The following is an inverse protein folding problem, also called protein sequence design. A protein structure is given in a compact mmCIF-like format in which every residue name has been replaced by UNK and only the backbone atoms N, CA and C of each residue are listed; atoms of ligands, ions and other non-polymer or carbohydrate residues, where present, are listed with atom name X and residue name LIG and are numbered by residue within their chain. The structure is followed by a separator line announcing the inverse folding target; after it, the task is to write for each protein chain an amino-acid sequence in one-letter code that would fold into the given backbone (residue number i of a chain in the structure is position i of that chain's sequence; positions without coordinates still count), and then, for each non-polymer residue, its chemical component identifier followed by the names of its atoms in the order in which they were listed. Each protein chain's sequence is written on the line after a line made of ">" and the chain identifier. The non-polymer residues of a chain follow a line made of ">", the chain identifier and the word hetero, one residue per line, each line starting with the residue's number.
data_IF_828570034803
#
_entry.id   IF_828570034803
#
_cell.length_a   1.000
_cell.length_b   1.000
_cell.length_c   1.000
_cell.angle_alpha   90.00
_cell.angle_beta   90.00
_cell.angle_gamma   90.00
#
_symmetry.space_group_name_H-M   'P 1'
#
loop_
_entity.id
_entity.type
_entity.pdbx_description
1 polymer ?
#
# COMPACT_ATOMS: atom_id res chain seq x y z
N UNK A 1 -29.76 -26.10 -29.49
CA UNK A 1 -30.97 -25.36 -30.42
C UNK A 1 -29.89 -24.55 -31.35
N UNK A 2 -30.16 -24.26 -32.45
CA UNK A 2 -29.64 -23.47 -33.48
C UNK A 2 -30.53 -22.29 -33.04
N UNK A 3 -29.94 -21.17 -33.38
CA UNK A 3 -30.23 -19.69 -34.54
C UNK A 3 -31.56 -18.76 -33.65
N UNK A 4 -31.11 -17.66 -34.43
CA UNK A 4 -32.42 -16.80 -35.20
C UNK A 4 -32.82 -15.40 -33.97
N UNK A 5 -32.81 -14.40 -34.27
CA UNK A 5 -32.79 -13.21 -34.94
C UNK A 5 -32.23 -12.15 -34.63
N UNK A 6 -31.33 -11.37 -35.31
CA UNK A 6 -31.63 -9.86 -35.96
C UNK A 6 -32.02 -8.94 -35.73
N UNK A 7 -31.10 -7.68 -35.88
CA UNK A 7 -30.94 -6.60 -36.17
C UNK A 7 -32.46 -5.61 -36.07
N UNK A 8 -32.12 -4.17 -35.54
CA UNK A 8 -32.88 -3.10 -36.01
C UNK A 8 -31.74 -2.03 -35.39
N UNK A 9 -31.49 -1.14 -36.29
CA UNK A 9 -31.40 0.66 -36.99
C UNK A 9 -31.08 1.60 -35.17
N UNK A 10 -29.81 2.04 -35.33
CA UNK A 10 -29.37 3.49 -35.89
C UNK A 10 -30.29 4.59 -35.86
N UNK A 11 -29.60 5.64 -34.86
CA UNK A 11 -30.14 7.18 -35.03
C UNK A 11 -28.58 7.71 -34.02
N UNK A 12 -28.43 8.62 -35.44
CA UNK A 12 -27.40 9.65 -34.89
C UNK A 12 -27.79 10.14 -33.67
N UNK A 13 -26.30 10.71 -32.99
CA UNK A 13 -26.51 11.66 -31.96
C UNK A 13 -24.87 12.35 -32.03
N UNK A 14 -24.29 13.69 -32.59
CA UNK A 14 -23.59 14.36 -32.90
C UNK A 14 -22.44 14.90 -31.68
N UNK A 15 -21.30 14.84 -31.49
CA UNK A 15 -20.76 15.52 -30.38
C UNK A 15 -20.12 16.80 -30.85
N UNK A 16 -20.35 17.88 -29.85
CA UNK A 16 -19.98 18.92 -30.40
C UNK A 16 -18.52 19.16 -30.08
N UNK A 17 -17.61 19.68 -31.00
CA UNK A 17 -16.13 20.04 -30.59
C UNK A 17 -15.95 21.04 -29.61
N UNK A 18 -15.39 20.67 -28.86
CA UNK A 18 -14.82 22.02 -27.89
C UNK A 18 -13.04 22.02 -28.00
N UNK A 19 -12.66 23.24 -28.84
CA UNK A 19 -11.20 23.20 -28.77
C UNK A 19 -10.95 23.81 -27.34
N UNK A 20 -9.49 22.78 -27.00
CA UNK A 20 -8.75 24.03 -26.20
C UNK A 20 -7.25 24.43 -26.39
N UNK A 21 -7.44 25.50 -26.36
CA UNK A 21 -5.65 26.00 -26.96
C UNK A 21 -5.08 25.84 -25.14
N UNK A 22 -3.59 25.34 -25.00
CA UNK A 22 -2.85 25.37 -24.45
C UNK A 22 -2.54 26.75 -23.93
N UNK A 23 -2.84 27.35 -22.66
CA UNK A 23 -2.43 28.29 -21.73
C UNK A 23 -1.00 28.21 -21.42
N UNK A 24 0.38 28.72 -21.84
CA UNK A 24 1.37 28.61 -20.86
C UNK A 24 1.60 29.41 -19.75
N UNK A 25 1.64 29.05 -18.66
CA UNK A 25 2.56 29.45 -17.17
C UNK A 25 3.43 28.76 -16.83
N UNK A 26 4.31 29.59 -17.17
CA UNK A 26 6.00 29.50 -16.10
C UNK A 26 5.68 29.82 -14.46
N UNK A 27 6.16 28.77 -13.87
CA UNK A 27 6.54 28.96 -12.65
C UNK A 27 7.75 28.00 -12.26
N UNK A 28 8.96 28.54 -11.66
CA UNK A 28 9.98 28.25 -11.19
C UNK A 28 9.78 27.77 -9.22
N UNK A 29 10.00 26.29 -9.17
CA UNK A 29 10.39 26.02 -7.90
C UNK A 29 11.59 25.75 -7.55
N UNK A 30 11.98 26.17 -6.32
CA UNK A 30 13.27 26.09 -5.66
C UNK A 30 13.36 24.59 -4.84
N UNK A 31 14.66 23.48 -5.27
CA UNK A 31 14.63 22.58 -4.30
C UNK A 31 14.61 22.59 -2.77
N UNK A 32 13.95 21.63 -2.32
CA UNK A 32 13.46 21.05 -0.98
C UNK A 32 15.02 20.58 -0.57
N UNK A 33 15.40 21.07 0.33
CA UNK A 33 16.75 21.28 0.92
C UNK A 33 16.08 20.58 2.46
N UNK A 34 16.23 19.17 3.17
CA UNK A 34 16.12 18.57 4.03
C UNK A 34 16.32 19.86 5.62
N UNK A 35 15.24 19.85 6.69
CA UNK A 35 15.86 21.08 7.24
C UNK A 35 16.39 20.44 8.48
N UNK A 36 17.73 21.35 8.92
CA UNK A 36 18.49 21.30 9.72
C UNK A 36 17.83 21.83 11.06
N UNK A 37 17.74 21.15 12.19
CA UNK A 37 17.36 21.76 13.75
C UNK A 37 17.98 22.50 13.56
N UNK A 38 17.40 23.73 14.10
CA UNK A 38 17.83 25.09 14.82
C UNK A 38 17.11 25.14 16.31
N UNK A 39 17.57 24.89 17.11
CA UNK A 39 16.99 25.52 18.16
C UNK A 39 16.81 27.05 18.66
N UNK A 40 15.98 27.58 18.41
CA UNK A 40 15.77 29.10 18.85
C UNK A 40 14.63 29.10 20.17
N UNK A 41 15.48 29.96 21.04
CA UNK A 41 15.21 30.48 22.37
C UNK A 41 14.27 31.19 21.96
N UNK A 42 13.18 30.58 23.50
CA UNK A 42 11.88 31.34 24.39
C UNK A 42 11.64 33.07 23.73
N UNK A 43 10.73 33.73 23.30
CA UNK A 43 9.40 34.37 23.40
C UNK A 43 8.93 35.28 22.70
N UNK A 44 7.40 34.76 22.77
CA UNK A 44 6.10 35.83 23.11
C UNK A 44 5.13 35.47 23.52
N UNK A 45 4.98 35.35 24.59
CA UNK A 45 3.68 35.08 25.39
C UNK A 45 2.27 35.46 24.37
N UNK A 46 1.44 34.98 23.78
CA UNK A 46 -0.20 35.94 23.46
C UNK A 46 -0.90 34.08 23.16
N UNK A 47 -1.43 34.19 24.15
CA UNK A 47 -2.86 33.49 24.52
C UNK A 47 -3.90 34.25 23.36
N UNK A 48 -4.06 33.24 22.31
CA UNK A 48 -5.19 34.09 21.37
C UNK A 48 -6.21 32.56 21.41
N UNK A 49 -7.51 32.94 22.56
CA UNK A 49 -8.32 31.96 22.53
C UNK A 49 -9.25 32.16 21.63
N UNK A 50 -9.52 31.96 20.46
CA UNK A 50 -10.55 32.05 19.45
C UNK A 50 -11.90 31.61 19.79
N UNK A 51 -12.94 32.10 20.28
CA UNK A 51 -14.56 31.61 20.34
C UNK A 51 -15.18 33.51 20.17
N UNK A 52 -15.42 33.30 18.86
CA UNK A 52 -16.31 34.51 18.33
C UNK A 52 -16.97 34.31 17.28
N UNK A 53 -18.30 34.44 17.32
CA UNK A 53 -19.41 34.84 16.88
C UNK A 53 -19.65 35.44 15.72
N UNK A 54 -20.95 35.04 15.26
CA UNK A 54 -21.01 35.72 13.62
C UNK A 54 -21.23 37.28 13.57
N UNK A 55 -20.47 37.18 12.37
CA UNK A 55 -21.36 38.27 11.50
C UNK A 55 -21.50 38.26 10.27
N UNK A 56 -22.65 38.44 9.80
CA UNK A 56 -23.12 38.35 8.08
C UNK A 56 -23.01 39.92 7.40
N UNK A 57 -21.84 39.30 6.21
CA UNK A 57 -21.86 40.02 5.19
C UNK A 57 -21.57 39.08 3.98
N UNK A 58 -22.59 39.18 3.08
CA UNK A 58 -22.49 39.19 1.66
C UNK A 58 -21.82 38.68 0.71
N UNK A 59 -22.65 37.39 0.33
CA UNK A 59 -22.41 37.38 -1.30
C UNK A 59 -21.11 37.22 -2.54
N UNK A 60 -20.02 36.10 -2.34
CA UNK A 60 -18.78 36.28 -3.39
C UNK A 60 -18.66 34.75 -3.45
N UNK A 61 -18.95 34.32 -4.70
CA UNK A 61 -18.33 32.61 -4.79
C UNK A 61 -17.20 32.36 -4.32
N UNK A 62 -17.49 31.44 -3.50
CA UNK A 62 -16.23 31.45 -2.36
C UNK A 62 -15.90 30.02 -2.75
N UNK A 63 -14.61 29.58 -3.67
CA UNK A 63 -13.88 28.27 -4.18
C UNK A 63 -13.20 28.40 -2.11
N UNK A 64 -13.41 26.92 -2.38
CA UNK A 64 -12.72 26.66 -0.47
C UNK A 64 -11.34 26.42 -0.57
N UNK A 65 -10.90 27.52 0.15
CA UNK A 65 -9.26 27.66 0.44
C UNK A 65 -9.01 26.59 1.37
N UNK A 66 -8.60 25.72 0.25
CA UNK A 66 -7.84 24.47 0.71
C UNK A 66 -6.94 25.15 1.69
N UNK A 67 -7.02 24.43 3.13
CA UNK A 67 -5.88 24.24 4.55
C UNK A 67 -4.03 24.69 3.43
N UNK A 68 -3.48 25.53 4.02
CA UNK A 68 -2.13 25.57 3.83
C UNK A 68 -0.96 24.47 4.35
N UNK A 69 -1.65 24.38 5.81
CA UNK A 69 -0.76 23.93 6.84
C UNK A 69 -1.35 23.60 8.35
N UNK A 70 -1.44 22.53 8.43
CA UNK A 70 -1.95 22.26 9.95
C UNK A 70 -0.62 21.73 11.35
N UNK A 71 -1.05 22.53 12.70
CA UNK A 71 -0.52 23.09 13.47
C UNK A 71 -0.98 21.59 14.54
N UNK A 72 0.79 20.57 15.07
CA UNK A 72 0.25 19.75 15.86
C UNK A 72 0.95 19.88 16.68
N UNK A 73 0.77 19.49 18.14
CA UNK A 73 1.07 20.38 19.68
C UNK A 73 1.64 18.64 20.58
N UNK A 74 2.43 18.55 20.33
CA UNK A 74 2.58 17.59 22.13
C UNK A 74 2.45 18.15 23.01
N UNK A 75 1.51 17.69 24.00
CA UNK A 75 0.53 18.44 25.00
C UNK A 75 1.64 17.86 25.93
N UNK A 76 2.82 16.94 26.39
CA UNK A 76 3.39 17.00 27.10
C UNK A 76 5.02 17.89 27.30
N UNK A 77 5.45 17.90 25.98
CA UNK A 77 6.83 18.79 26.13
C UNK A 77 6.25 20.53 25.34
N UNK A 78 4.95 20.27 25.47
CA UNK A 78 4.51 21.94 24.27
C UNK A 78 5.22 21.96 22.94
N UNK A 79 5.84 21.53 22.63
CA UNK A 79 6.76 21.05 21.39
C UNK A 79 5.86 21.55 19.99
N UNK A 80 5.77 22.23 19.29
CA UNK A 80 4.62 22.71 17.96
C UNK A 80 5.45 22.19 16.83
N UNK A 81 5.24 21.41 15.91
CA UNK A 81 5.34 21.22 14.54
C UNK A 81 4.65 21.26 13.49
N UNK A 82 4.70 21.65 12.28
CA UNK A 82 4.01 21.91 11.32
C UNK A 82 3.68 21.23 10.16
N UNK A 83 2.93 20.20 9.59
CA UNK A 83 2.52 19.35 8.44
C UNK A 83 2.36 20.83 7.46
N UNK A 84 2.69 20.65 6.33
CA UNK A 84 2.66 20.55 5.00
C UNK A 84 2.53 19.67 3.98
N UNK A 85 2.82 18.56 4.32
CA UNK A 85 3.14 16.80 3.69
C UNK A 85 1.38 16.59 3.47
N UNK A 86 0.18 16.60 4.25
CA UNK A 86 -1.01 16.21 4.00
C UNK A 86 -1.26 17.28 2.56
N UNK A 87 -1.01 18.17 2.15
CA UNK A 87 -1.23 18.31 0.75
C UNK A 87 -0.98 17.50 0.00
N UNK A 88 -0.29 16.65 -0.45
CA UNK A 88 0.39 15.87 -1.04
C UNK A 88 -0.57 14.12 -0.94
N UNK A 89 -1.91 14.13 -0.45
CA UNK A 89 -2.27 12.90 0.09
C UNK A 89 -3.25 12.88 -1.44
N UNK A 90 -3.02 11.81 -1.86
CA UNK A 90 -4.03 10.60 -2.65
C UNK A 90 -5.33 10.70 -2.53
N UNK A 91 -5.32 9.90 -1.26
CA UNK A 91 -6.27 9.11 -0.77
C UNK A 91 -7.33 9.92 0.03
N UNK A 92 -9.07 9.99 -0.42
CA UNK A 92 -10.01 9.85 0.34
C UNK A 92 -10.08 9.85 1.30
N UNK A 93 -10.05 10.70 2.98
CA UNK A 93 -10.17 10.24 3.89
C UNK A 93 -11.74 9.58 4.32
N UNK A 94 -11.66 8.70 4.69
CA UNK A 94 -13.21 7.81 5.18
C UNK A 94 -13.98 9.07 5.84
N UNK A 95 -13.17 9.64 7.01
CA UNK A 95 -13.86 10.81 7.26
C UNK A 95 -14.73 11.84 6.58
N UNK A 96 -15.62 12.51 6.78
CA UNK A 96 -16.09 13.66 6.59
C UNK A 96 -15.79 14.80 7.19
N UNK A 97 -16.57 16.01 6.59
CA UNK A 97 -16.95 17.50 7.23
C UNK A 97 -18.16 16.80 8.72
N UNK A 98 -18.68 15.97 8.89
CA UNK A 98 -19.76 15.62 9.77
C UNK A 98 -19.05 14.77 10.83
N UNK A 99 -18.28 14.18 10.48
CA UNK A 99 -18.05 12.43 11.07
C UNK A 99 -17.36 11.87 10.63
N UNK A 100 -16.42 11.84 12.07
CA UNK A 100 -14.85 11.47 11.73
C UNK A 100 -15.46 9.43 11.95
N UNK A 101 -14.32 8.92 11.06
CA UNK A 101 -14.29 7.44 11.20
C UNK A 101 -12.85 7.00 11.62
N UNK A 102 -11.99 7.79 12.35
CA UNK A 102 -10.91 7.50 12.62
C UNK A 102 -10.43 5.84 13.46
N UNK A 103 -11.85 5.41 13.98
CA UNK A 103 -11.61 4.24 14.81
C UNK A 103 -11.98 3.22 14.08
N UNK A 104 -12.61 2.92 12.72
CA UNK A 104 -12.91 1.90 12.13
C UNK A 104 -11.27 1.26 11.50
N UNK A 105 -11.24 -0.16 12.26
CA UNK A 105 -10.27 -0.82 11.91
C UNK A 105 -10.13 -1.11 10.49
N UNK A 106 -11.27 -1.57 9.39
CA UNK A 106 -10.99 -1.73 8.36
C UNK A 106 -11.99 -1.11 7.57
N UNK A 107 -11.88 0.26 7.24
CA UNK A 107 -12.82 0.97 6.59
C UNK A 107 -13.31 0.48 5.05
N UNK A 108 -14.25 0.58 4.57
CA UNK A 108 -14.61 -0.30 3.56
C UNK A 108 -13.58 0.18 2.13
N UNK A 109 -13.12 -0.28 1.59
CA UNK A 109 -12.50 -0.02 0.31
C UNK A 109 -12.72 -0.12 -0.38
N UNK A 110 -12.64 0.26 -2.48
CA UNK A 110 -13.52 -0.61 -2.97
C UNK A 110 -12.48 -1.77 -3.65
N UNK A 111 -13.04 -2.93 -3.01
CA UNK A 111 -12.62 -4.37 -3.60
C UNK A 111 -12.16 -4.45 -5.20
N UNK A 112 -10.83 -4.74 -5.04
CA UNK A 112 -10.54 -4.11 -6.61
C UNK A 112 -11.22 -6.06 -7.12
N UNK A 113 -11.31 -5.57 -8.17
CA UNK A 113 -12.02 -7.45 -9.03
C UNK A 113 -11.45 -7.98 -9.64
N UNK A 114 -9.89 -7.47 -9.19
CA UNK A 114 -8.87 -7.94 -10.15
C UNK A 114 -8.61 -7.11 -11.55
N UNK A 115 -9.23 -6.48 -11.67
CA UNK A 115 -9.04 -5.00 -12.56
C UNK A 115 -8.07 -4.45 -12.67
N UNK A 116 -7.23 -4.19 -14.08
CA UNK A 116 -6.75 -3.05 -14.05
C UNK A 116 -6.25 -1.67 -13.78
N UNK A 117 -5.82 -0.93 -13.47
CA UNK A 117 -6.15 0.70 -13.31
C UNK A 117 -6.31 1.22 -14.41
N UNK A 118 -7.07 2.13 -14.49
CA UNK A 118 -7.65 2.56 -15.71
C UNK A 118 -6.71 3.64 -16.26
N UNK A 119 -5.93 3.41 -17.50
CA UNK A 119 -4.72 4.33 -18.01
C UNK A 119 -4.71 5.52 -17.43
N UNK A 120 -5.34 6.45 -17.66
CA UNK A 120 -5.65 7.68 -17.24
C UNK A 120 -4.77 7.74 -15.68
N UNK A 121 -5.08 7.23 -15.09
CA UNK A 121 -5.00 6.96 -13.62
C UNK A 121 -3.33 6.69 -13.12
N UNK A 122 -3.65 5.28 -13.36
CA UNK A 122 -1.65 4.73 -13.99
C UNK A 122 -1.00 5.48 -14.60
N UNK A 123 -1.52 6.72 -15.88
CA UNK A 123 -0.47 7.61 -15.85
C UNK A 123 -0.10 8.36 -15.53
N UNK A 124 -1.29 8.89 -14.44
CA UNK A 124 -1.05 10.02 -13.37
C UNK A 124 -0.08 9.36 -12.40
N UNK A 125 -0.22 8.29 -11.71
CA UNK A 125 0.56 8.19 -10.47
C UNK A 125 1.76 7.74 -11.22
N UNK A 126 1.94 7.16 -12.46
CA UNK A 126 3.08 6.34 -12.34
C UNK A 126 4.11 8.07 -12.63
N UNK A 127 3.53 8.89 -13.33
CA UNK A 127 3.97 10.19 -13.02
C UNK A 127 4.45 10.93 -11.87
N UNK A 128 3.20 10.74 -11.17
CA UNK A 128 3.55 11.41 -9.85
C UNK A 128 4.88 10.43 -9.26
N UNK A 129 4.85 9.57 -9.00
CA UNK A 129 5.87 8.25 -8.49
C UNK A 129 7.15 8.67 -9.67
N UNK A 130 7.63 8.15 -10.24
CA UNK A 130 8.57 9.07 -11.28
C UNK A 130 9.07 10.05 -10.45
N UNK A 131 8.06 11.20 -10.44
CA UNK A 131 9.19 12.35 -9.97
C UNK A 131 9.67 12.50 -8.58
N UNK A 132 8.68 11.68 -7.56
CA UNK A 132 8.95 11.24 -6.48
C UNK A 132 10.69 10.60 -6.26
N UNK A 133 10.38 9.59 -7.42
CA UNK A 133 11.89 8.97 -7.68
C UNK A 133 12.82 9.80 -7.39
N UNK A 134 13.13 10.51 -9.00
CA UNK A 134 13.83 11.22 -9.18
C UNK A 134 14.47 12.66 -9.08
N UNK A 135 13.48 13.27 -8.16
CA UNK A 135 13.64 14.06 -6.84
C UNK A 135 14.38 13.91 -5.77
N UNK A 136 14.48 12.38 -5.21
CA UNK A 136 15.00 11.54 -4.45
C UNK A 136 16.49 11.61 -4.70
N UNK A 137 16.65 11.37 -5.95
CA UNK A 137 18.00 11.18 -6.59
C UNK A 137 18.85 12.57 -7.10
N UNK A 138 18.24 14.04 -6.64
CA UNK A 138 18.06 15.21 -7.17
C UNK A 138 18.39 15.21 -8.18
N UNK A 139 17.70 14.20 -9.40
CA UNK A 139 17.52 14.39 -10.80
C UNK A 139 16.30 14.51 -11.48
N UNK A 140 15.76 15.10 -10.44
CA UNK A 140 14.37 15.46 -11.18
C UNK A 140 14.81 16.81 -12.56
N UNK A 141 13.75 16.56 -13.75
CA UNK A 141 13.67 17.39 -14.62
C UNK A 141 15.05 17.53 -15.31
N UNK A 142 15.84 16.24 -15.50
CA UNK A 142 17.31 15.70 -16.21
C UNK A 142 16.69 15.19 -17.73
N UNK A 143 17.18 14.90 -18.30
CA UNK A 143 16.97 14.42 -19.54
C UNK A 143 16.60 12.85 -19.23
N UNK A 144 16.95 12.19 -18.58
CA UNK A 144 17.25 10.79 -17.88
C UNK A 144 15.38 10.71 -17.71
N UNK A 145 14.98 11.56 -16.72
CA UNK A 145 14.10 11.62 -15.88
C UNK A 145 13.09 11.31 -16.72
N UNK A 146 12.90 12.63 -17.87
CA UNK A 146 12.07 13.07 -19.19
C UNK A 146 11.78 11.76 -19.92
N UNK A 147 12.95 11.29 -20.37
CA UNK A 147 12.97 9.97 -21.09
C UNK A 147 12.23 8.52 -20.17
N UNK A 148 12.78 8.25 -18.95
CA UNK A 148 12.02 7.90 -18.50
C UNK A 148 10.39 7.55 -18.05
N UNK A 149 9.91 8.89 -18.38
CA UNK A 149 8.53 9.41 -18.06
C UNK A 149 7.67 8.94 -19.26
N UNK A 150 8.78 9.39 -20.55
CA UNK A 150 7.97 8.98 -21.61
C UNK A 150 8.08 7.71 -22.25
N UNK A 151 8.81 6.88 -21.69
CA UNK A 151 8.87 5.33 -21.86
C UNK A 151 7.69 4.66 -21.25
N UNK A 152 7.57 4.72 -19.92
CA UNK A 152 6.59 4.61 -18.98
C UNK A 152 4.94 4.68 -19.03
N UNK A 153 5.03 6.41 -20.22
CA UNK A 153 3.88 6.33 -20.83
C UNK A 153 3.51 5.67 -22.00
N UNK A 154 4.19 5.47 -22.62
CA UNK A 154 4.06 4.51 -23.64
C UNK A 154 3.84 3.48 -23.43
N UNK A 155 4.61 2.26 -22.14
CA UNK A 155 4.53 0.95 -22.31
C UNK A 155 3.00 1.20 -21.18
N UNK A 156 2.19 1.94 -20.89
CA UNK A 156 1.02 1.86 -20.45
C UNK A 156 -0.49 2.20 -21.39
N UNK A 157 0.58 2.68 -22.19
CA UNK A 157 -0.50 3.04 -23.70
C UNK A 157 -0.67 1.11 -24.16
N UNK A 158 0.29 1.04 -24.88
CA UNK A 158 0.69 0.03 -25.45
C UNK A 158 0.41 -1.41 -24.53
N UNK A 159 0.02 -1.35 -23.25
CA UNK A 159 0.11 -3.00 -22.82
C UNK A 159 -1.37 -2.37 -21.79
N UNK A 160 -1.45 -1.28 -21.12
CA UNK A 160 -2.54 -1.03 -19.94
C UNK A 160 -1.53 -0.45 -18.82
N UNK A 161 -0.29 -1.50 -18.81
CA UNK A 161 0.82 -0.87 -17.52
C UNK A 161 1.98 -0.69 -17.43
N UNK A 162 3.46 -0.81 -16.88
CA UNK A 162 4.33 -0.58 -16.71
C UNK A 162 5.24 -1.58 -16.33
N UNK A 163 6.17 -1.85 -16.58
CA UNK A 163 7.03 -2.24 -15.25
C UNK A 163 8.20 -1.53 -14.98
N UNK A 164 8.37 -1.36 -13.30
CA UNK A 164 9.21 -0.65 -12.34
C UNK A 164 10.38 -1.00 -12.72
N UNK A 165 11.83 -0.63 -12.90
CA UNK A 165 13.33 -1.15 -12.74
C UNK A 165 13.66 -1.44 -11.20
N UNK A 166 14.60 -2.56 -11.22
CA UNK A 166 14.55 -2.81 -9.53
C UNK A 166 15.32 -1.62 -8.46
N UNK A 167 15.71 -0.14 -9.22
CA UNK A 167 15.80 0.58 -8.21
C UNK A 167 14.35 1.24 -7.76
N UNK A 168 13.71 1.45 -8.66
CA UNK A 168 12.29 2.16 -8.45
C UNK A 168 11.58 1.33 -7.51
N UNK A 169 11.87 -0.23 -7.76
CA UNK A 169 11.21 -1.05 -6.52
C UNK A 169 11.27 -0.80 -5.57
N UNK A 170 13.17 -0.68 -4.94
CA UNK A 170 13.48 -0.55 -3.99
C UNK A 170 12.90 0.50 -3.48
N UNK A 171 13.09 1.95 -4.15
CA UNK A 171 12.55 2.91 -3.56
C UNK A 171 11.05 2.98 -2.92
N UNK A 172 9.94 2.70 -4.22
CA UNK A 172 8.99 2.00 -3.69
C UNK A 172 8.78 1.80 -2.63
N UNK A 173 9.24 0.15 -2.25
CA UNK A 173 8.88 -0.03 -0.69
C UNK A 173 8.99 -0.03 0.16
N UNK A 174 10.85 1.14 0.18
CA UNK A 174 10.82 1.95 1.03
C UNK A 174 10.05 2.97 1.41
N UNK A 175 9.45 3.87 0.68
CA UNK A 175 8.60 4.97 0.72
C UNK A 175 7.34 3.96 1.17
N UNK A 176 6.88 2.98 0.58
CA UNK A 176 5.07 2.54 1.15
C UNK A 176 5.26 2.32 2.43
N UNK A 177 6.24 1.62 3.41
CA UNK A 177 6.83 1.26 4.77
C UNK A 177 6.67 2.87 5.44
N UNK A 178 7.35 3.52 4.78
CA UNK A 178 7.59 5.16 5.46
C UNK A 178 6.06 5.76 5.53
N UNK A 179 5.37 5.34 4.50
CA UNK A 179 4.25 6.16 4.33
C UNK A 179 3.18 5.02 5.38
N UNK A 180 3.15 3.93 6.04
CA UNK A 180 1.96 3.34 6.45
C UNK A 180 1.88 4.21 7.97
N UNK A 181 0.59 4.60 7.97
CA UNK A 181 0.72 5.57 9.10
C UNK A 181 0.25 4.58 10.24
N UNK A 182 -0.56 3.50 10.27
CA UNK A 182 -0.38 2.18 11.31
C UNK A 182 0.91 1.89 11.92
N UNK A 183 2.08 1.97 11.29
CA UNK A 183 3.18 1.28 11.26
C UNK A 183 3.96 2.44 12.53
N UNK A 184 4.38 1.89 14.14
CA UNK A 184 5.13 2.22 14.70
C UNK A 184 6.71 2.01 14.46
N UNK A 185 7.18 1.11 13.95
CA UNK A 185 8.69 0.84 13.76
C UNK A 185 9.04 1.87 12.75
N UNK A 186 8.25 2.80 11.99
CA UNK A 186 9.04 3.63 10.87
C UNK A 186 10.32 4.28 11.03
N UNK A 187 11.40 4.34 12.09
CA UNK A 187 12.61 4.82 12.11
C UNK A 187 13.26 3.59 11.04
N UNK A 188 12.76 2.66 11.21
CA UNK A 188 13.78 1.31 10.29
C UNK A 188 13.53 1.85 8.83
N UNK A 189 12.36 2.43 8.40
CA UNK A 189 11.78 2.19 6.89
C UNK A 189 13.18 2.26 5.68
N UNK A 190 14.30 3.15 6.00
CA UNK A 190 15.69 3.00 5.38
C UNK A 190 16.13 1.67 5.11
N UNK A 191 15.76 0.93 5.98
CA UNK A 191 16.63 -0.71 6.42
C UNK A 191 15.77 -2.08 6.06
N UNK A 192 15.86 -1.68 4.97
CA UNK A 192 14.44 -2.77 4.37
C UNK A 192 15.61 -4.00 3.74
N UNK A 193 15.44 -4.98 3.38
CA UNK A 193 16.02 -5.86 2.34
C UNK A 193 14.58 -6.22 1.39
N UNK A 194 14.75 -5.68 0.15
CA UNK A 194 14.24 -5.93 -0.79
C UNK A 194 14.48 -7.28 -1.92
N UNK A 195 13.71 -8.62 -1.50
CA UNK A 195 13.92 -9.57 -2.68
C UNK A 195 12.71 -8.98 -4.05
N UNK A 196 13.44 -9.44 -4.87
CA UNK A 196 12.78 -8.73 -6.37
C UNK A 196 12.42 -10.10 -6.85
N UNK A 197 11.18 -10.62 -6.39
CA UNK A 197 10.88 -12.19 -7.22
C UNK A 197 9.74 -11.95 -8.18
N UNK A 198 9.53 -11.02 -9.10
CA UNK A 198 8.75 -10.70 -10.28
C UNK A 198 8.81 -11.38 -11.02
N UNK A 199 10.00 -12.63 -11.29
CA UNK A 199 10.40 -13.59 -12.37
C UNK A 199 9.63 -14.82 -11.66
N UNK A 200 8.93 -14.82 -10.71
CA UNK A 200 8.69 -16.21 -10.54
C UNK A 200 6.78 -16.55 -11.41
N UNK A 201 7.04 -17.49 -10.94
CA UNK A 201 5.45 -18.79 -12.29
C UNK A 201 5.11 -19.56 -11.46
N UNK A 202 5.08 -20.04 -10.62
CA UNK A 202 4.30 -20.93 -10.02
C UNK A 202 4.84 -20.97 -8.40
N UNK A 203 3.72 -21.62 -8.02
CA UNK A 203 3.52 -21.30 -6.45
C UNK A 203 4.84 -22.30 -5.60
N UNK A 204 5.41 -23.03 -5.83
CA UNK A 204 7.08 -24.00 -5.80
C UNK A 204 7.81 -22.38 -5.56
N UNK A 205 7.89 -22.09 -6.67
CA UNK A 205 8.72 -21.06 -6.88
C UNK A 205 8.32 -19.50 -5.59
N UNK A 206 7.01 -19.19 -5.58
CA UNK A 206 6.98 -18.54 -4.42
C UNK A 206 6.96 -19.39 -3.33
N UNK A 207 6.94 -20.26 -2.81
CA UNK A 207 7.39 -21.36 -1.35
C UNK A 207 9.02 -21.22 -1.23
N UNK A 208 9.98 -21.60 -2.57
CA UNK A 208 10.84 -21.38 -2.10
C UNK A 208 11.21 -19.64 -2.09
N UNK A 209 11.25 -18.60 -2.34
CA UNK A 209 10.91 -17.34 -2.38
C UNK A 209 10.51 -17.22 -0.79
N UNK A 210 9.74 -17.33 -0.02
CA UNK A 210 8.99 -17.05 0.67
C UNK A 210 10.48 -17.98 2.13
N UNK A 211 10.72 -19.17 1.90
CA UNK A 211 11.62 -19.88 2.84
C UNK A 211 12.88 -18.82 2.80
N UNK A 212 13.08 -18.54 1.44
CA UNK A 212 14.51 -17.58 1.55
C UNK A 212 14.17 -16.57 2.08
N UNK A 213 13.17 -15.68 2.22
CA UNK A 213 12.64 -14.56 3.05
C UNK A 213 12.95 -15.08 4.69
N UNK A 214 11.96 -16.20 5.55
CA UNK A 214 11.95 -16.52 6.41
C UNK A 214 13.50 -16.84 6.77
N UNK A 215 14.56 -17.18 6.04
CA UNK A 215 15.66 -17.58 6.59
C UNK A 215 16.58 -16.55 6.77
N UNK A 216 16.22 -15.44 5.93
CA UNK A 216 16.98 -14.00 5.93
C UNK A 216 16.56 -13.47 6.94
N UNK A 217 14.69 -13.37 7.20
CA UNK A 217 14.30 -12.49 8.44
C UNK A 217 14.44 -12.88 9.71
N UNK A 218 14.50 -13.91 9.80
CA UNK A 218 14.90 -14.76 11.11
C UNK A 218 16.56 -14.65 11.80
N UNK A 219 17.86 -15.16 10.40
CA UNK A 219 18.69 -14.59 10.94
C UNK A 219 19.13 -15.15 12.24
N UNK A 220 18.45 -16.26 13.34
CA UNK A 220 19.31 -16.94 14.18
C UNK A 220 18.58 -16.23 15.71
N UNK A 221 17.77 -14.87 15.26
CA UNK A 221 17.22 -14.65 16.34
C UNK A 221 17.61 -12.60 16.46
N UNK A 222 18.27 -12.33 15.32
CA UNK A 222 18.77 -11.17 15.02
C UNK A 222 18.11 -10.46 13.89
N UNK A 223 16.59 -10.52 14.10
CA UNK A 223 15.88 -10.28 12.90
C UNK A 223 16.22 -9.46 12.34
N UNK A 224 15.94 -9.72 10.89
CA UNK A 224 16.25 -8.23 9.63
C UNK A 224 14.39 -8.17 9.08
N UNK A 225 14.53 -6.89 8.58
CA UNK A 225 13.19 -6.31 7.79
C UNK A 225 13.54 -6.69 6.33
N UNK A 226 12.61 -7.48 6.00
CA UNK A 226 12.87 -8.13 4.78
C UNK A 226 11.63 -8.30 3.64
N UNK A 227 11.02 -7.39 2.58
CA UNK A 227 9.72 -7.77 1.75
C UNK A 227 10.49 -8.87 0.55
N UNK A 228 9.54 -9.53 0.11
CA UNK A 228 9.61 -10.08 -1.31
C UNK A 228 8.45 -9.73 -1.66
N UNK A 229 8.64 -9.30 -3.06
CA UNK A 229 8.09 -8.85 -4.04
C UNK A 229 7.41 -9.65 -5.02
N UNK A 230 6.47 -10.28 -5.24
CA UNK A 230 5.77 -11.42 -6.20
C UNK A 230 5.04 -10.38 -7.85
N UNK A 231 5.69 -11.31 -8.62
CA UNK A 231 4.68 -10.41 -9.88
C UNK A 231 3.49 -9.73 -9.40
N UNK A 232 3.71 -8.06 -10.60
CA UNK A 232 2.57 -7.81 -10.38
C UNK A 232 1.10 -7.81 -11.01
N UNK A 233 0.35 -7.55 -10.90
CA UNK A 233 -1.10 -8.05 -11.45
C UNK A 233 -1.08 -7.56 -12.70
N UNK A 234 -1.75 -8.40 -14.05
CA UNK A 234 -1.35 -8.26 -15.30
C UNK A 234 -3.18 -7.81 -15.65
N UNK A 235 -3.83 -8.87 -14.67
CA UNK A 235 -5.31 -8.47 -15.41
C UNK A 235 -6.34 -9.24 -14.14
N UNK A 236 -7.36 -9.61 -14.27
CA UNK A 236 -8.79 -10.54 -14.22
C UNK A 236 -7.70 -12.04 -13.98
N UNK A 237 -8.17 -12.59 -12.23
CA UNK A 237 -7.51 -14.37 -12.37
C UNK A 237 -6.06 -14.11 -12.66
N UNK A 238 -5.12 -13.18 -12.75
CA UNK A 238 -3.83 -13.48 -13.02
C UNK A 238 -3.27 -12.99 -11.51
N UNK A 239 -3.78 -12.84 -10.16
CA UNK A 239 -3.26 -12.58 -9.23
C UNK A 239 -2.41 -13.69 -8.70
N UNK A 240 -0.69 -13.17 -8.09
CA UNK A 240 0.28 -13.92 -6.91
C UNK A 240 -0.56 -13.67 -5.76
N UNK A 241 -1.06 -14.67 -4.97
CA UNK A 241 -1.67 -14.08 -3.73
C UNK A 241 -0.91 -15.22 -3.10
N UNK A 242 -0.86 -14.94 -1.31
CA UNK A 242 -0.69 -15.52 -0.03
C UNK A 242 -2.18 -15.44 0.37
N UNK A 243 -2.40 -16.80 0.75
CA UNK A 243 -3.64 -16.57 1.35
C UNK A 243 -3.64 -16.38 2.93
N UNK A 244 -2.30 -17.32 3.22
CA UNK A 244 -2.05 -16.29 4.86
C UNK A 244 -2.34 -15.15 5.17
N UNK A 245 -2.69 -14.53 6.76
CA UNK A 245 -2.51 -13.40 7.03
C UNK A 245 -1.27 -13.28 7.19
N UNK A 246 -0.52 -14.12 7.71
CA UNK A 246 0.96 -14.08 8.60
C UNK A 246 2.10 -15.05 8.13
N UNK A 247 3.21 -15.04 7.59
CA UNK A 247 3.84 -16.76 6.95
C UNK A 247 4.19 -17.44 8.07
N UNK A 248 4.21 -17.56 9.57
CA UNK A 248 4.26 -17.86 10.46
C UNK A 248 2.55 -17.76 11.66
N UNK A 249 2.02 -18.59 11.71
CA UNK A 249 0.93 -18.07 12.67
C UNK A 249 0.41 -20.10 12.86
N UNK A 250 -0.57 -19.99 14.02
CA UNK A 250 -0.56 -20.75 15.03
C UNK A 250 -2.21 -21.70 14.18
N UNK A 251 -2.11 -22.45 14.00
CA UNK A 251 -3.80 -23.23 13.99
C UNK A 251 -4.63 -22.89 15.13
N UNK A 252 -5.75 -22.77 14.45
CA UNK A 252 -6.94 -23.24 15.68
C UNK A 252 -7.88 -24.22 15.42
N UNK A 253 -8.32 -24.89 15.99
CA UNK A 253 -9.22 -26.43 16.61
C UNK A 253 -10.17 -26.41 16.76
N UNK A 254 -11.52 -26.16 16.68
CA UNK A 254 -12.98 -26.13 16.77
C UNK A 254 -13.06 -27.48 17.00
N UNK A 255 -13.56 -28.13 18.22
CA UNK A 255 -13.58 -29.02 19.53
C UNK A 255 -15.19 -29.19 18.80
N UNK A 256 -15.87 -30.60 19.52
CA UNK A 256 -17.05 -31.16 19.44
C UNK A 256 -18.05 -30.06 20.10
N UNK A 257 -17.49 -30.15 21.30
CA UNK A 257 -17.85 -28.99 22.42
C UNK A 257 -17.90 -27.71 22.58
N UNK A 258 -17.46 -27.69 21.63
CA UNK A 258 -17.40 -25.94 20.88
C UNK A 258 -16.34 -25.22 21.57
N UNK A 259 -15.41 -25.59 22.22
CA UNK A 259 -14.06 -25.09 22.96
C UNK A 259 -13.29 -24.99 21.54
N UNK A 260 -11.76 -24.36 21.98
CA UNK A 260 -10.95 -24.30 20.80
C UNK A 260 -9.29 -24.77 21.16
N UNK A 261 -8.85 -25.72 20.44
CA UNK A 261 -7.57 -25.55 20.74
C UNK A 261 -6.56 -25.09 19.89
N UNK A 262 -5.38 -24.32 20.29
CA UNK A 262 -4.43 -23.44 20.27
C UNK A 262 -5.25 -22.04 19.27
N UNK A 263 -4.93 -21.22 18.15
CA UNK A 263 -5.16 -19.95 18.14
C UNK A 263 -6.90 -19.67 17.82
N UNK A 264 -8.13 -19.09 18.58
CA UNK A 264 -9.02 -18.95 17.68
C UNK A 264 -9.03 -18.59 16.58
N UNK A 265 -8.32 -17.36 16.46
CA UNK A 265 -8.15 -15.87 15.49
C UNK A 265 -7.89 -17.11 13.77
N UNK A 266 -7.47 -17.64 13.97
CA UNK A 266 -7.32 -18.82 13.15
C UNK A 266 -8.04 -20.16 12.59
N UNK A 267 -9.23 -20.32 13.25
CA UNK A 267 -10.04 -21.48 12.57
C UNK A 267 -10.64 -21.81 11.67
N UNK A 268 -11.02 -20.28 11.28
CA UNK A 268 -11.68 -19.95 9.47
C UNK A 268 -10.91 -20.98 8.50
N UNK A 269 -9.65 -20.62 9.07
CA UNK A 269 -8.30 -20.54 8.14
C UNK A 269 -6.91 -21.84 8.39
N UNK A 270 -8.09 -22.24 9.30
CA UNK A 270 -7.10 -23.60 9.26
C UNK A 270 -8.40 -25.06 9.19
N UNK A 271 -9.53 -24.80 9.00
CA UNK A 271 -10.36 -25.28 8.49
C UNK A 271 -10.19 -25.03 6.74
N UNK A 272 -10.04 -24.03 6.37
CA UNK A 272 -9.79 -24.19 5.16
C UNK A 272 -8.30 -24.81 4.23
N UNK A 273 -7.55 -24.94 5.32
CA UNK A 273 -6.18 -25.60 4.73
C UNK A 273 -6.13 -26.87 5.03
N UNK A 274 -7.32 -27.55 5.93
CA UNK A 274 -7.63 -28.93 6.04
C UNK A 274 -8.38 -29.35 4.99
N UNK A 275 -9.34 -28.78 4.32
CA UNK A 275 -10.03 -28.71 2.96
C UNK A 275 -9.32 -29.06 2.13
N UNK A 276 -8.42 -27.93 1.77
CA UNK A 276 -7.37 -28.22 1.18
C UNK A 276 -6.03 -29.51 1.38
N UNK A 277 -6.83 -30.16 1.70
CA UNK A 277 -5.64 -31.63 2.57
C UNK A 277 -4.68 -31.37 2.96
N UNK A 278 -4.38 -30.04 4.08
CA UNK A 278 -3.28 -30.46 5.17
C UNK A 278 -3.66 -31.33 6.35
N UNK A 279 -2.74 -32.33 6.76
CA UNK A 279 -3.10 -32.88 7.76
C UNK A 279 -2.82 -32.34 9.28
N UNK A 280 -4.47 -32.19 10.03
CA UNK A 280 -4.06 -31.38 11.05
C UNK A 280 -3.27 -32.16 12.52
N UNK A 281 -2.81 -31.79 12.90
CA UNK A 281 -1.73 -32.25 14.15
C UNK A 281 -2.77 -32.14 15.17
N UNK A 282 -3.10 -31.28 15.38
CA UNK A 282 -4.68 -30.87 16.74
C UNK A 282 -3.44 -30.44 18.11
N UNK A 283 -2.34 -30.10 18.36
CA UNK A 283 -1.63 -29.52 19.10
C UNK A 283 -2.06 -27.60 19.16
N UNK A 284 -1.49 -27.46 20.19
CA UNK A 284 -1.90 -26.08 20.40
C UNK A 284 -0.78 -24.73 20.07
N UNK A 285 0.01 -25.46 19.83
CA UNK A 285 1.05 -24.22 18.87
C UNK A 285 1.44 -25.13 17.38
N UNK A 286 0.46 -25.77 16.49
CA UNK A 286 0.74 -26.17 15.31
C UNK A 286 0.77 -24.66 14.68
N UNK A 287 1.83 -24.71 13.37
CA UNK A 287 2.37 -23.79 12.46
C UNK A 287 1.48 -24.17 11.52
N UNK A 288 0.92 -23.25 10.79
CA UNK A 288 -0.19 -23.40 9.22
C UNK A 288 0.94 -23.67 8.35
N UNK A 289 0.58 -24.19 7.17
CA UNK A 289 1.24 -24.11 6.17
C UNK A 289 0.83 -22.70 5.69
N UNK A 290 1.79 -23.19 4.82
CA UNK A 290 1.43 -21.93 3.23
C UNK A 290 0.39 -21.97 2.42
N UNK A 291 -0.56 -21.22 2.23
CA UNK A 291 -1.59 -21.41 0.89
C UNK A 291 -1.01 -20.47 0.03
N UNK A 292 -0.88 -21.42 -1.35
CA UNK A 292 0.10 -19.95 -1.85
C UNK A 292 -0.90 -20.37 -3.30
N UNK A 293 -0.91 -19.06 -3.66
CA UNK A 293 -1.87 -19.46 -5.52
C UNK A 293 -1.08 -18.75 -6.29
N UNK A 294 -0.73 -18.79 -7.74
CA UNK A 294 0.71 -18.19 -8.72
C UNK A 294 -0.78 -18.45 -9.87
N UNK A 295 -0.40 -16.74 -10.57
CA UNK A 295 -1.07 -16.54 -11.65
C UNK A 295 -2.88 -17.04 -11.64
N UNK A 296 -3.22 -16.94 -10.24
CA UNK A 296 -4.53 -17.23 -10.67
C UNK A 296 -4.86 -18.39 -10.52
N UNK A 297 -3.84 -19.70 -10.65
CA UNK A 297 -4.38 -20.57 -10.51
C UNK A 297 -4.82 -21.54 -9.12
N UNK A 298 -5.51 -23.01 -9.14
CA UNK A 298 -5.81 -23.16 -7.90
C UNK A 298 -5.15 -23.00 -6.30
N UNK A 299 -4.95 -22.69 -5.41
CA UNK A 299 -4.11 -22.34 -4.61
C UNK A 299 -3.22 -24.04 -4.42
N UNK A 300 -1.91 -24.08 -3.78
CA UNK A 300 -1.53 -25.40 -3.27
C UNK A 300 -0.74 -24.92 -1.76
N UNK A 301 -0.57 -26.34 -1.11
CA UNK A 301 -0.53 -26.13 0.29
C UNK A 301 1.22 -26.99 0.57
N UNK A 302 1.68 -25.80 1.25
CA UNK A 302 3.45 -25.60 1.25
C UNK A 302 3.47 -25.57 3.16
N UNK A 303 4.13 -26.79 3.48
CA UNK A 303 4.46 -26.89 4.81
C UNK A 303 6.11 -26.41 5.04
N UNK A 304 6.07 -25.52 6.09
CA UNK A 304 7.36 -24.61 6.06
C UNK A 304 8.23 -25.25 7.40
N UNK A 305 9.78 -25.28 6.22
CA UNK A 305 10.57 -26.58 7.16
C UNK A 305 10.58 -26.24 8.40
N UNK A 306 11.00 -27.26 9.39
CA UNK A 306 11.01 -26.67 11.11
C UNK A 306 12.27 -25.85 11.71
N UNK A 307 13.08 -25.93 10.51
CA UNK A 307 14.66 -25.14 10.86
C UNK A 307 14.55 -23.70 10.91
N UNK A 308 13.49 -23.35 9.87
CA UNK A 308 12.93 -21.80 9.41
C UNK A 308 12.10 -21.39 10.21
N UNK A 309 11.55 -21.89 11.40
CA UNK A 309 10.56 -21.21 12.24
C UNK A 309 11.57 -21.64 13.41
N UNK A 310 11.35 -20.44 14.23
CA UNK A 310 12.45 -19.94 15.09
C UNK A 310 10.94 -19.75 16.26
N UNK A 311 10.94 -20.43 17.39
CA UNK A 311 9.89 -20.39 18.69
C UNK A 311 10.44 -19.95 20.00
N UNK A 312 10.13 -19.09 21.08
CA UNK A 312 10.90 -18.59 22.11
C UNK A 312 9.60 -19.23 23.29
N UNK A 313 10.27 -20.11 24.16
CA UNK A 313 9.45 -20.91 25.08
C UNK A 313 9.48 -19.54 26.23
N UNK A 314 7.96 -19.27 26.66
CA UNK A 314 8.15 -18.25 27.19
C UNK A 314 8.64 -18.44 28.79
N UNK A 315 9.19 -17.95 29.65
CA UNK A 315 9.62 -17.80 30.99
C UNK A 315 9.22 -16.76 31.89
N UNK A 316 9.17 -16.88 33.07
CA UNK A 316 9.41 -16.02 33.97
C UNK A 316 10.59 -15.67 34.79
N UNK A 317 11.31 -14.63 35.07
CA UNK A 317 12.50 -14.72 35.46
C UNK A 317 12.57 -14.63 36.73
#
# INVERSE_FOLDING_TARGET
>A
MKKLLSRTHSSETTPSQVVFTPAKTSSSMKALKSPKIENGDDNNNKIANGHGGNKATKNGEGGEKKQKFVRLRNWITGKQITDTLHQQKSDLSHCDEHRCKGSIMFPRKNISNGELMPKEVAKKDAVDFLRQYYASLKKEDTPAHSTRVQQVLKEIEDRGTYEMDAKELVFGVKLAWRNAPRCVGRIQWNKIQVFDCRDVFNAQQMFEAICKHIKYGTNKGNLRSAITIFPQRQGPGRDFRVWNGQFIKYAGYKQEDGSIIGDPASVEFTEICVGLGWQPKNGRFDVLPLVLQANGEEPEVFEIPEDLILEVNITHP
#
